data_IF_073619322761
#
_entry.id   IF_073619322761
#
_cell.length_a   1.000
_cell.length_b   1.000
_cell.length_c   1.000
_cell.angle_alpha   90.00
_cell.angle_beta   90.00
_cell.angle_gamma   90.00
#
_symmetry.space_group_name_H-M   'P 1'
#
loop_
_entity.id
_entity.type
_entity.pdbx_description
1 polymer ?
#
# COMPACT_ATOMS: atom_id res chain seq x y z
N UNK A 1 12.59 6.20 1.90
CA UNK A 1 11.33 5.94 1.38
C UNK A 1 10.36 4.87 1.96
N UNK A 2 8.98 5.61 2.08
CA UNK A 2 8.17 4.61 3.00
C UNK A 2 7.59 2.96 2.37
N UNK A 3 7.77 2.18 3.22
CA UNK A 3 7.33 0.67 2.72
C UNK A 3 5.98 0.37 2.79
N UNK A 4 4.94 -0.02 1.91
CA UNK A 4 3.24 -0.22 2.29
C UNK A 4 3.32 -1.48 1.97
N UNK A 5 2.13 -3.13 2.84
CA UNK A 5 2.53 -3.85 1.99
C UNK A 5 0.82 -4.03 2.44
N UNK A 6 0.60 -4.37 0.99
CA UNK A 6 -1.33 -4.71 0.60
C UNK A 6 -1.31 -6.50 0.98
N UNK A 7 -2.49 -6.26 1.88
CA UNK A 7 -2.72 -8.07 1.68
C UNK A 7 -3.22 -8.92 0.45
N UNK A 8 -3.13 -9.90 0.42
CA UNK A 8 -4.06 -10.70 -0.61
C UNK A 8 -5.06 -10.60 -0.55
N UNK A 9 -6.20 -10.74 -1.41
CA UNK A 9 -7.61 -10.29 -1.74
C UNK A 9 -8.44 -11.55 -1.05
N UNK A 10 -7.78 -12.60 -0.99
CA UNK A 10 -8.08 -13.49 -0.14
C UNK A 10 -7.42 -13.79 1.38
N UNK A 11 -8.32 -15.02 1.88
CA UNK A 11 -7.34 -15.43 3.01
C UNK A 11 -6.76 -16.36 2.99
N UNK A 12 -5.94 -16.66 3.98
CA UNK A 12 -4.79 -17.87 3.72
C UNK A 12 -4.60 -18.48 5.38
N UNK A 13 -4.28 -19.48 5.70
CA UNK A 13 -3.78 -19.93 6.49
C UNK A 13 -2.48 -19.31 7.10
N UNK A 14 -1.77 -18.71 8.41
CA UNK A 14 -0.62 -18.42 8.50
C UNK A 14 -0.42 -16.39 8.40
N UNK A 15 -1.66 -16.13 7.73
CA UNK A 15 -1.72 -14.83 7.15
C UNK A 15 -1.39 -13.69 8.58
N UNK A 16 -1.81 -13.61 9.50
CA UNK A 16 -2.32 -13.09 10.75
C UNK A 16 -0.60 -13.29 11.18
N UNK A 17 -0.07 -14.42 11.19
CA UNK A 17 1.45 -14.58 11.86
C UNK A 17 2.32 -14.09 10.83
N UNK A 18 2.53 -13.94 9.82
CA UNK A 18 3.54 -13.19 8.69
C UNK A 18 2.98 -11.86 8.73
N UNK A 19 1.53 -10.97 8.93
CA UNK A 19 1.58 -10.00 9.46
C UNK A 19 2.35 -9.34 10.47
N UNK A 20 2.11 -10.21 11.37
CA UNK A 20 2.78 -10.12 12.60
C UNK A 20 4.13 -10.03 12.57
N UNK A 21 4.84 -10.97 12.19
CA UNK A 21 6.12 -11.00 12.00
C UNK A 21 6.71 -9.94 10.79
N UNK A 22 6.35 -9.64 9.92
CA UNK A 22 6.50 -8.10 9.37
C UNK A 22 6.03 -6.81 9.89
N UNK A 23 5.54 -6.44 11.02
CA UNK A 23 5.28 -5.59 11.38
C UNK A 23 6.87 -5.36 12.45
N UNK A 24 7.01 -6.90 13.45
CA UNK A 24 8.38 -7.07 14.21
C UNK A 24 9.64 -6.89 13.51
N UNK A 25 9.59 -6.99 11.99
CA UNK A 25 10.39 -7.07 11.16
C UNK A 25 10.86 -5.07 11.05
N UNK A 26 9.66 -4.41 11.22
CA UNK A 26 9.47 -2.34 11.39
C UNK A 26 8.62 -2.59 10.09
N UNK A 27 7.84 -3.03 9.24
CA UNK A 27 7.16 -2.87 8.61
C UNK A 27 6.14 -1.27 8.64
N UNK A 28 5.91 -0.06 7.93
CA UNK A 28 5.79 1.08 8.18
C UNK A 28 4.35 0.76 8.52
N UNK A 29 3.58 0.28 7.08
CA UNK A 29 2.27 0.39 6.91
C UNK A 29 1.59 -0.60 6.13
N UNK A 30 0.68 -1.34 6.99
CA UNK A 30 -0.10 -2.65 6.23
C UNK A 30 -1.15 -2.17 5.70
N UNK A 31 -2.23 -2.76 4.43
CA UNK A 31 -2.77 -2.02 3.96
C UNK A 31 -3.54 -3.16 3.55
N UNK A 32 -5.06 -3.31 4.44
CA UNK A 32 -5.83 -4.74 4.97
C UNK A 32 -7.07 -4.19 3.75
N UNK A 33 -6.58 -5.31 2.24
CA UNK A 33 -7.59 -5.14 1.22
C UNK A 33 -8.23 -6.48 0.76
N UNK A 34 -9.42 -6.58 1.54
CA UNK A 34 -9.95 -8.36 1.06
C UNK A 34 -11.77 -8.30 0.35
N UNK A 35 -11.66 -7.65 -0.97
CA UNK A 35 -12.28 -6.69 -1.82
C UNK A 35 -14.00 -7.39 -1.60
N UNK A 36 -13.74 -9.53 -1.49
CA UNK A 36 -14.79 -9.63 -1.80
C UNK A 36 -15.14 -10.37 -0.51
N UNK A 37 -14.56 -10.04 0.46
CA UNK A 37 -15.20 -10.87 2.32
C UNK A 37 -16.13 -10.39 2.93
N UNK A 38 -16.58 -10.97 3.47
CA UNK A 38 -17.45 -10.02 4.39
C UNK A 38 -17.22 -9.32 5.67
N UNK A 39 -17.58 -8.22 6.49
CA UNK A 39 -17.02 -7.54 7.48
C UNK A 39 -16.39 -8.26 8.32
N UNK A 40 -17.25 -9.31 9.09
CA UNK A 40 -16.82 -10.15 10.55
C UNK A 40 -15.63 -10.72 10.43
N UNK A 41 -15.05 -11.90 9.02
CA UNK A 41 -13.74 -11.99 8.44
C UNK A 41 -12.53 -11.16 8.45
N UNK A 42 -12.73 -10.08 8.12
CA UNK A 42 -11.85 -9.13 7.72
C UNK A 42 -11.58 -8.35 9.61
N UNK A 43 -12.22 -8.06 9.93
CA UNK A 43 -12.77 -8.09 11.67
C UNK A 43 -11.76 -9.30 12.25
N UNK A 44 -12.18 -10.15 12.47
CA UNK A 44 -10.98 -11.31 12.51
C UNK A 44 -9.97 -11.47 12.17
N UNK A 45 -9.63 -11.07 11.26
CA UNK A 45 -8.11 -10.71 10.70
C UNK A 45 -7.65 -9.71 11.28
N UNK A 46 -8.27 -8.92 11.75
CA UNK A 46 -7.48 -7.61 12.07
C UNK A 46 -7.41 -8.10 13.41
N UNK A 47 -8.30 -8.21 14.06
CA UNK A 47 -8.19 -8.71 15.59
C UNK A 47 -7.15 -10.10 15.73
N UNK A 48 -6.53 -10.49 15.33
CA UNK A 48 -5.36 -11.09 14.98
C UNK A 48 -3.43 -10.32 14.77
N UNK A 49 -4.54 -9.45 14.46
CA UNK A 49 -2.92 -8.57 14.26
C UNK A 49 -2.33 -8.08 15.86
N UNK A 50 -1.46 -7.99 16.10
CA UNK A 50 -1.25 -6.96 17.53
C UNK A 50 -1.66 -5.86 17.60
N UNK A 51 -2.54 -5.25 18.52
CA UNK A 51 -3.11 -3.98 18.63
C UNK A 51 -2.20 -2.72 18.87
N UNK A 52 -1.02 -3.17 19.51
CA UNK A 52 0.51 -2.10 19.01
C UNK A 52 1.14 -1.66 17.69
N UNK A 53 0.50 -2.59 16.67
CA UNK A 53 0.59 -2.36 15.50
C UNK A 53 -0.47 -1.44 14.51
N UNK A 54 -1.77 -1.11 15.23
CA UNK A 54 -3.00 -0.81 15.03
C UNK A 54 -2.53 0.53 14.08
N UNK A 55 -2.26 1.38 14.88
CA UNK A 55 -1.14 3.08 14.59
C UNK A 55 -0.57 2.98 13.26
N UNK A 56 -0.42 1.54 12.40
CA UNK A 56 0.20 1.26 11.40
C UNK A 56 -0.96 0.67 10.21
N UNK A 57 -2.09 0.30 10.73
CA UNK A 57 -2.85 -0.47 9.96
C UNK A 57 -3.86 0.51 8.76
N UNK A 58 -4.06 0.37 7.82
CA UNK A 58 -4.86 0.53 6.67
C UNK A 58 -5.75 0.20 6.38
N UNK A 59 -7.45 0.69 6.57
CA UNK A 59 -8.84 -0.13 5.56
C UNK A 59 -8.91 -0.03 4.58
N UNK A 60 -8.67 -1.02 3.48
CA UNK A 60 -9.02 -0.40 2.15
C UNK A 60 -10.58 -0.59 1.86
N UNK A 61 -11.01 -1.04 2.59
CA UNK A 61 -12.74 -1.41 2.75
C UNK A 61 -13.60 -1.72 3.90
N UNK A 62 -14.29 -1.47 3.95
CA UNK A 62 -15.21 -1.89 5.67
C UNK A 62 -14.12 -0.87 6.84
N UNK A 63 -14.22 0.63 6.24
CA UNK A 63 -13.60 1.87 6.89
C UNK A 63 -14.50 2.23 8.43
N UNK A 64 -15.29 1.63 8.80
CA UNK A 64 -15.70 2.08 10.33
C UNK A 64 -14.80 1.08 11.32
N UNK A 65 -14.24 -0.28 10.52
CA UNK A 65 -13.51 -1.16 11.27
C UNK A 65 -12.49 0.13 11.75
N UNK A 66 -11.93 0.94 11.09
CA UNK A 66 -10.75 1.92 11.39
C UNK A 66 -11.20 2.67 12.32
N UNK A 67 -12.36 3.60 12.50
CA UNK A 67 -13.18 4.33 13.31
C UNK A 67 -12.94 3.19 14.93
N UNK A 68 -13.80 2.21 14.64
CA UNK A 68 -13.90 1.06 15.53
C UNK A 68 -12.79 0.57 16.66
N UNK A 69 -11.64 0.85 16.02
CA UNK A 69 -10.28 0.13 16.61
C UNK A 69 -9.36 1.12 16.23
N UNK A 70 -9.75 2.42 16.10
CA UNK A 70 -8.56 3.32 16.16
C UNK A 70 -7.36 3.59 15.53
N UNK A 71 -7.77 2.64 13.74
CA UNK A 71 -5.69 2.82 12.69
C UNK A 71 -6.18 3.70 12.42
N UNK A 72 -4.61 3.39 11.92
CA UNK A 72 -3.86 4.87 11.44
C UNK A 72 -4.61 5.30 9.97
N UNK A 73 -5.25 4.46 9.31
CA UNK A 73 -5.99 5.44 7.96
C UNK A 73 -6.91 4.39 7.74
N UNK A 74 -7.12 5.08 6.48
CA UNK A 74 -8.72 4.57 5.35
C UNK A 74 -7.51 4.78 3.95
N UNK A 75 -8.48 3.74 2.79
CA UNK A 75 -8.34 3.93 1.59
C UNK A 75 -8.89 4.60 0.74
N UNK A 76 -9.51 4.95 0.34
CA UNK A 76 -10.12 5.49 -1.15
C UNK A 76 -9.75 4.72 -2.12
N UNK A 77 -11.09 4.08 -2.77
CA UNK A 77 -10.75 3.75 -4.26
C UNK A 77 -12.57 3.08 -4.89
N UNK A 78 -12.44 3.11 -5.94
CA UNK A 78 -13.73 2.83 -6.92
C UNK A 78 -15.02 2.27 -5.68
N UNK A 79 -14.63 0.92 -4.82
CA UNK A 79 -15.72 1.09 -4.29
C UNK A 79 -15.96 1.62 -3.08
N UNK A 80 -14.78 2.75 -2.48
CA UNK A 80 -15.22 3.32 -1.56
C UNK A 80 -14.79 4.76 -1.23
N UNK A 81 -15.39 5.50 -2.61
CA UNK A 81 -14.86 6.61 -2.50
C UNK A 81 -15.11 7.82 -1.88
N UNK A 82 -15.18 7.58 -0.63
CA UNK A 82 -15.50 8.68 0.20
C UNK A 82 -15.32 8.66 1.65
N UNK A 83 -14.69 9.70 2.05
CA UNK A 83 -13.89 9.91 3.56
C UNK A 83 -15.14 9.59 4.53
N UNK A 84 -15.41 8.71 5.65
CA UNK A 84 -16.43 8.17 6.79
C UNK A 84 -16.74 9.32 7.56
N UNK A 85 -18.11 9.69 8.06
CA UNK A 85 -18.29 10.96 8.46
C UNK A 85 -17.15 10.55 9.94
N UNK A 86 -16.90 11.79 10.63
CA UNK A 86 -15.94 11.69 11.83
C UNK A 86 -14.50 11.16 11.74
N UNK A 87 -13.80 11.02 10.97
CA UNK A 87 -13.03 10.80 10.68
C UNK A 87 -11.95 11.21 10.40
N UNK A 88 -10.83 11.38 11.66
CA UNK A 88 -9.87 12.19 11.78
C UNK A 88 -8.54 11.77 11.43
N UNK A 89 -8.42 10.44 11.28
CA UNK A 89 -7.24 9.23 11.06
C UNK A 89 -6.83 9.85 9.50
N UNK A 90 -5.49 9.09 8.94
CA UNK A 90 -4.85 9.29 7.61
C UNK A 90 -6.12 8.52 6.59
N UNK A 91 -5.59 9.70 5.15
CA UNK A 91 -6.29 9.28 4.03
C UNK A 91 -5.81 8.94 3.05
N UNK A 92 -5.93 8.15 2.55
CA UNK A 92 -5.17 7.75 0.83
C UNK A 92 -6.02 7.52 0.18
N UNK A 93 -5.71 7.11 -1.06
CA UNK A 93 -6.04 6.83 -2.55
C UNK A 93 -5.66 6.28 -3.43
N UNK A 94 -6.51 5.47 -4.22
CA UNK A 94 -5.92 4.99 -5.63
C UNK A 94 -5.99 6.40 -6.41
N UNK A 95 -4.59 6.17 -7.42
CA UNK A 95 -4.61 6.87 -8.66
C UNK A 95 -3.88 6.32 -10.12
N UNK A 96 -4.39 6.40 -11.18
CA UNK A 96 -4.16 5.75 -12.54
C UNK A 96 -3.65 6.30 -13.67
N UNK A 97 -3.69 7.68 -13.12
CA UNK A 97 -3.06 8.90 -14.06
C UNK A 97 -2.39 10.30 -13.31
N UNK A 98 -1.60 10.73 -14.01
CA UNK A 98 -0.94 11.65 -13.26
C UNK A 98 -2.17 12.92 -13.66
N UNK A 99 -2.95 12.87 -14.03
CA UNK A 99 -4.70 13.78 -14.19
C UNK A 99 -4.88 13.65 -12.82
N UNK A 100 -5.50 12.33 -12.42
CA UNK A 100 -5.44 12.04 -11.33
C UNK A 100 -4.76 12.19 -10.08
N UNK A 101 -3.79 12.30 -10.46
CA UNK A 101 -2.89 12.43 -8.84
C UNK A 101 -2.86 13.95 -8.63
N UNK A 102 -3.02 14.67 -9.81
CA UNK A 102 -3.22 16.24 -9.64
C UNK A 102 -4.53 17.00 -8.94
N UNK A 103 -5.71 16.02 -8.97
CA UNK A 103 -6.85 16.44 -8.25
C UNK A 103 -6.71 17.06 -6.84
N UNK A 104 -7.53 17.54 -6.14
CA UNK A 104 -7.36 17.71 -4.57
C UNK A 104 -6.18 16.92 -3.55
N UNK A 105 -5.27 16.77 -4.40
CA UNK A 105 -3.18 16.79 -3.65
C UNK A 105 -3.57 17.16 -2.07
N UNK A 106 -4.39 18.00 -1.41
CA UNK A 106 -4.17 18.64 -0.09
C UNK A 106 -5.05 17.74 0.48
N UNK A 107 -6.43 16.85 -0.15
CA UNK A 107 -7.27 15.89 0.53
C UNK A 107 -6.00 14.53 1.28
N UNK A 108 -5.22 14.49 0.50
CA UNK A 108 -4.83 12.88 0.81
C UNK A 108 -3.05 13.22 1.52
N UNK A 109 -3.29 12.37 2.52
CA UNK A 109 -1.96 12.26 3.13
C UNK A 109 -0.73 11.23 1.66
N UNK A 110 -1.32 10.46 1.04
CA UNK A 110 -0.01 9.96 0.56
C UNK A 110 -1.85 9.42 -1.12
N UNK A 111 -1.32 9.03 -1.78
CA UNK A 111 -1.73 8.66 -3.30
C UNK A 111 -1.00 7.20 -3.89
N UNK A 112 -1.35 6.00 -4.31
CA UNK A 112 -0.80 5.00 -4.74
C UNK A 112 -0.83 5.63 -6.42
N UNK A 113 0.38 5.57 -6.91
CA UNK A 113 0.05 5.65 -8.77
C UNK A 113 0.24 4.30 -9.51
N UNK A 114 -0.89 3.79 -9.72
CA UNK A 114 -0.73 2.85 -10.53
C UNK A 114 -1.47 2.19 -11.77
N UNK A 115 -0.72 1.24 -12.65
CA UNK A 115 0.23 0.24 -12.10
C UNK A 115 1.90 1.22 -12.65
N UNK A 116 2.88 0.93 -12.16
CA UNK A 116 4.30 1.94 -12.81
C UNK A 116 5.12 1.18 -13.12
N UNK A 117 5.03 -0.58 -12.87
CA UNK A 117 5.18 -1.76 -13.98
C UNK A 117 4.86 -2.86 -14.08
N UNK A 118 5.09 -3.58 -15.02
CA UNK A 118 4.24 -4.39 -15.71
C UNK A 118 4.26 -5.75 -14.41
N UNK A 119 2.93 -6.04 -14.05
CA UNK A 119 2.44 -7.17 -13.26
C UNK A 119 3.76 -8.56 -13.24
N UNK A 120 3.67 -8.63 -12.21
CA UNK A 120 4.69 -9.89 -11.62
C UNK A 120 3.58 -11.09 -11.71
N UNK A 121 2.43 -10.60 -11.36
CA UNK A 121 1.41 -12.05 -11.01
C UNK A 121 -0.04 -11.93 -11.59
N UNK A 122 -0.16 -11.04 -12.60
CA UNK A 122 -1.35 -10.97 -13.56
C UNK A 122 -0.60 -10.92 -14.92
N UNK A 123 -1.01 -11.74 -15.69
CA UNK A 123 -0.73 -12.02 -17.49
C UNK A 123 -1.62 -11.17 -18.07
N UNK A 124 -1.02 -10.13 -19.12
CA UNK A 124 -1.64 -8.91 -19.59
C UNK A 124 -2.00 -7.50 -18.71
N UNK A 125 -1.01 -7.03 -17.55
CA UNK A 125 -1.26 -5.90 -16.94
C UNK A 125 0.03 -5.75 -17.56
N UNK A 126 0.09 -4.68 -18.01
CA UNK A 126 1.06 -3.33 -18.46
C UNK A 126 1.51 -2.56 -18.03
N UNK A 127 2.44 -2.25 -17.49
CA UNK A 127 2.87 -0.26 -17.01
C UNK A 127 2.18 0.62 -17.88
N UNK A 128 1.07 1.26 -16.76
CA UNK A 128 0.34 2.05 -17.45
C UNK A 128 1.47 3.64 -18.28
N UNK A 129 2.73 3.65 -17.44
CA UNK A 129 3.27 4.74 -17.94
C UNK A 129 4.88 4.50 -18.68
N UNK A 130 5.61 5.13 -19.55
CA UNK A 130 6.54 4.83 -19.79
C UNK A 130 7.71 5.42 -18.71
N UNK A 131 9.11 5.39 -18.77
CA UNK A 131 9.95 5.83 -18.13
C UNK A 131 10.51 7.29 -18.19
N UNK A 132 10.03 7.72 -19.34
CA UNK A 132 10.16 9.35 -19.99
C UNK A 132 9.16 10.12 -19.63
N UNK A 133 8.12 9.88 -19.39
CA UNK A 133 6.23 10.09 -18.84
C UNK A 133 6.43 10.15 -16.96
N UNK A 134 7.45 8.71 -15.94
CA UNK A 134 7.92 9.15 -15.16
C UNK A 134 8.78 10.12 -14.34
N UNK A 135 10.11 10.29 -15.38
CA UNK A 135 11.11 11.09 -15.74
C UNK A 135 10.44 12.52 -15.16
N UNK A 136 10.00 12.80 -16.48
CA UNK A 136 9.15 14.15 -16.81
C UNK A 136 8.45 14.76 -15.58
N UNK A 137 7.63 13.66 -15.00
CA UNK A 137 6.49 13.59 -13.87
C UNK A 137 7.28 14.22 -12.73
N UNK A 138 8.47 13.65 -12.65
CA UNK A 138 9.02 13.60 -11.48
C UNK A 138 9.63 14.80 -11.24
N UNK A 139 10.62 16.03 -12.69
CA UNK A 139 10.93 16.61 -12.52
C UNK A 139 9.91 17.85 -12.77
N UNK A 140 8.78 17.90 -12.76
CA UNK A 140 7.72 18.13 -12.58
C UNK A 140 6.80 18.35 -11.51
N UNK A 141 7.36 17.44 -10.55
CA UNK A 141 6.92 17.28 -8.58
C UNK A 141 5.54 16.90 -9.10
N UNK A 142 5.01 16.58 -9.90
CA UNK A 142 3.81 16.04 -9.78
C UNK A 142 3.85 14.46 -9.04
N UNK A 143 5.21 13.64 -9.64
CA UNK A 143 5.68 11.89 -8.63
C UNK A 143 6.64 13.30 -7.47
N UNK A 144 6.14 13.27 -5.96
CA UNK A 144 6.57 13.76 -4.92
C UNK A 144 6.19 12.76 -3.29
N UNK A 145 7.02 13.22 -2.49
CA UNK A 145 6.79 12.69 -1.13
C UNK A 145 5.81 11.78 -0.38
N UNK A 146 4.73 12.22 -0.92
CA UNK A 146 3.44 12.06 -1.19
C UNK A 146 2.43 10.85 -2.49
N UNK A 147 3.35 10.44 -3.13
CA UNK A 147 3.29 9.06 -4.18
C UNK A 147 3.88 8.60 -3.96
N UNK A 148 3.10 7.02 -3.67
CA UNK A 148 3.34 5.52 -3.37
C UNK A 148 3.72 4.97 -4.83
N UNK A 149 4.56 4.49 -5.12
CA UNK A 149 4.99 3.65 -6.68
C UNK A 149 3.52 2.13 -6.26
N UNK A 150 2.64 2.02 -7.27
CA UNK A 150 2.25 0.54 -6.89
C UNK A 150 1.87 -0.34 -8.11
N UNK A 151 2.11 -2.09 -8.06
CA UNK A 151 2.37 -2.25 -9.19
C UNK A 151 3.34 -2.50 -10.09
N UNK A 152 4.33 -4.29 -9.91
CA UNK A 152 5.41 -4.77 -10.56
C UNK A 152 6.30 -4.16 -9.51
N UNK A 153 6.02 -3.98 -8.00
CA UNK A 153 7.42 -3.14 -7.45
C UNK A 153 7.61 -4.24 -6.70
N UNK A 154 9.41 -4.61 -7.00
CA UNK A 154 10.40 -5.02 -6.22
C UNK A 154 11.01 -4.73 -5.70
N UNK A 155 12.21 -5.40 -4.64
CA UNK A 155 13.21 -4.67 -3.91
C UNK A 155 14.22 -3.75 -4.94
N UNK A 156 14.31 -4.98 -6.13
CA UNK A 156 15.49 -4.31 -6.89
C UNK A 156 15.24 -3.27 -7.63
N UNK A 157 13.91 -3.01 -7.59
CA UNK A 157 13.40 -1.33 -8.23
C UNK A 157 12.97 -0.12 -7.00
N UNK A 158 13.26 -0.15 -5.75
CA UNK A 158 13.55 0.59 -4.65
C UNK A 158 14.18 1.78 -5.07
N UNK A 159 15.70 1.34 -5.50
CA UNK A 159 16.80 2.25 -5.96
C UNK A 159 16.15 3.40 -7.16
N UNK A 160 15.94 2.88 -8.16
CA UNK A 160 14.50 3.74 -9.15
C UNK A 160 13.69 4.60 -8.78
N UNK A 161 12.91 3.69 -8.11
CA UNK A 161 11.47 4.48 -7.20
C UNK A 161 11.82 5.62 -6.48
N UNK A 162 13.45 5.64 -5.96
CA UNK A 162 14.06 6.96 -5.03
C UNK A 162 14.28 7.77 -5.67
N UNK A 163 14.93 7.28 -7.09
CA UNK A 163 15.59 8.28 -8.20
C UNK A 163 14.57 9.36 -8.67
N UNK A 164 13.46 8.56 -8.61
CA UNK A 164 11.74 9.43 -9.15
C UNK A 164 10.99 10.18 -8.44
N UNK A 165 11.61 10.42 -7.18
CA UNK A 165 11.35 11.16 -6.24
C UNK A 165 9.87 10.61 -5.52
N UNK A 166 9.58 9.51 -5.63
CA UNK A 166 8.73 8.77 -5.02
C UNK A 166 8.58 8.73 -3.56
N UNK A 167 7.76 9.09 -2.76
CA UNK A 167 7.81 9.17 -1.52
C UNK A 167 7.69 7.56 -0.72
N UNK A 168 6.73 7.01 -1.75
CA UNK A 168 6.86 5.66 -0.70
C UNK A 168 6.67 4.32 -1.95
N UNK A 169 6.51 2.96 -1.67
CA UNK A 169 6.08 1.94 -2.59
C UNK A 169 5.57 0.99 -1.69
N UNK A 170 4.38 0.45 -2.46
CA UNK A 170 3.20 -0.50 -2.01
C UNK A 170 3.70 -1.65 -2.76
N UNK A 171 3.96 -2.59 -2.12
CA UNK A 171 3.80 -4.15 -2.65
C UNK A 171 3.05 -4.99 -2.26
N UNK A 172 2.28 -6.06 -3.49
CA UNK A 172 1.61 -7.02 -3.03
C UNK A 172 2.70 -8.52 -3.37
N UNK A 173 1.98 -8.85 -4.47
CA UNK A 173 2.68 -10.03 -5.23
C UNK A 173 4.06 -10.56 -4.40
N UNK A 174 5.29 -9.50 -4.71
CA UNK A 174 6.46 -9.62 -4.09
C UNK A 174 6.73 -10.44 -3.04
N UNK A 175 5.83 -9.53 -1.70
CA UNK A 175 6.04 -9.94 -0.42
C UNK A 175 5.47 -11.08 -0.23
N UNK A 176 4.31 -11.48 -0.91
CA UNK A 176 3.77 -12.42 -0.82
C UNK A 176 4.10 -14.02 -1.54
N UNK A 177 5.13 -13.52 -2.35
CA UNK A 177 6.06 -14.86 -2.96
C UNK A 177 7.36 -15.23 -2.21
N UNK A 178 7.19 -14.37 -1.28
CA UNK A 178 8.75 -14.58 -0.11
C UNK A 178 8.49 -14.63 1.09
N UNK A 179 7.14 -15.35 1.88
CA UNK A 179 6.77 -16.04 2.63
C UNK A 179 7.24 -16.89 3.62
N UNK A 180 8.13 -17.67 2.44
CA UNK A 180 9.06 -18.84 3.30
C UNK A 180 9.95 -18.19 4.22
N UNK A 181 10.89 -16.91 3.42
CA UNK A 181 11.42 -16.09 4.44
C UNK A 181 11.13 -14.75 4.86
N UNK A 182 10.25 -14.74 5.14
CA UNK A 182 9.79 -13.02 5.02
C UNK A 182 10.43 -12.15 6.28
N UNK A 183 11.19 -12.45 6.71
CA UNK A 183 11.89 -12.00 8.16
C UNK A 183 13.28 -11.40 7.17
N UNK A 184 14.01 -12.77 6.51
CA UNK A 184 14.95 -11.56 5.80
C UNK A 184 14.72 -11.14 4.66
N UNK A 185 13.39 -11.27 3.58
CA UNK A 185 12.73 -10.36 2.84
C UNK A 185 12.25 -9.09 2.77
N UNK A 186 11.96 -9.02 4.11
CA UNK A 186 11.43 -7.55 4.93
C UNK A 186 12.38 -6.90 5.55
N UNK A 187 14.09 -7.25 6.03
CA UNK A 187 14.95 -6.48 6.21
C UNK A 187 15.51 -6.20 4.60
N UNK A 188 16.06 -7.02 3.97
CA UNK A 188 16.45 -6.62 2.69
C UNK A 188 15.14 -5.52 2.26
N UNK A 189 14.20 -5.61 1.78
CA UNK A 189 13.64 -4.44 1.14
C UNK A 189 13.30 -3.20 2.39
N UNK A 190 13.34 -3.01 3.56
CA UNK A 190 13.55 -2.07 4.67
C UNK A 190 15.14 -1.55 4.27
N UNK A 191 15.97 -2.31 4.22
CA UNK A 191 17.25 -1.57 3.96
C UNK A 191 17.48 -0.76 3.03
N UNK A 192 17.32 -1.19 1.73
CA UNK A 192 16.62 -0.57 0.25
C UNK A 192 16.33 0.43 0.13
N UNK A 193 14.86 0.79 1.16
CA UNK A 193 13.99 2.41 1.33
C UNK A 193 14.67 3.14 2.00
N UNK A 194 15.50 2.88 2.56
CA UNK A 194 16.66 3.31 3.32
C UNK A 194 17.24 4.68 3.23
#
# INVERSE_FOLDING_TARGET
MKIAVITRPNFFVGECDLINKMFQCGLPLLHIRKPDADITAVENLLLSIDPAYYGRVVMNDFHSLAVKYNLYGIHLNRRNPSVIDNWNGSVSRSTHSFQELSVDVDKYDYSFLSPIFDSISKDNYVSGFSMNQLQKAALEGVINDKVFALGGVTVDRIALLKSLNFGGAALLGEVWNNVDNIEAYMHKLLLAAL
#
